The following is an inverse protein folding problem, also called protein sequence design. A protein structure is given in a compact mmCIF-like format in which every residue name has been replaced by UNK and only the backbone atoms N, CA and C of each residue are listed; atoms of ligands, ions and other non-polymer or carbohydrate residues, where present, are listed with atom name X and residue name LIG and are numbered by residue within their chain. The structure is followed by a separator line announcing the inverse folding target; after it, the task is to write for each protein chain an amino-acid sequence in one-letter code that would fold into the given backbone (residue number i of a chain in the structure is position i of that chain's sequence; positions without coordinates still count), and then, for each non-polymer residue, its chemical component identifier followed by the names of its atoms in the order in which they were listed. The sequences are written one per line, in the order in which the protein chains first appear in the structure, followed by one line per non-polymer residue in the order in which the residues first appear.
data_IF_632881598789
#
_entry.id   IF_632881598789
#
_cell.length_a   1.000
_cell.length_b   1.000
_cell.length_c   1.000
_cell.angle_alpha   90.00
_cell.angle_beta   90.00
_cell.angle_gamma   90.00
#
_symmetry.space_group_name_H-M   'P 1'
#
loop_
_entity.id
_entity.type
_entity.pdbx_description
1 polymer ?
#
# COMPACT_ATOMS: atom_id res chain seq x y z
N UNK A 1 9.78 4.68 35.10
CA UNK A 1 9.08 4.30 34.38
C UNK A 1 8.93 5.03 33.23
N UNK A 2 9.28 5.67 31.87
CA UNK A 2 8.60 5.94 31.12
C UNK A 2 7.96 5.81 30.06
N UNK A 3 6.86 6.35 30.27
CA UNK A 3 5.27 5.75 29.56
C UNK A 3 5.72 6.25 27.82
N UNK A 4 6.91 6.74 27.22
CA UNK A 4 6.85 6.60 26.18
C UNK A 4 7.03 5.19 25.46
N UNK A 5 6.17 4.55 25.58
CA UNK A 5 5.05 3.80 24.51
C UNK A 5 5.61 4.06 22.73
N UNK A 6 6.93 3.93 22.20
CA UNK A 6 6.93 4.08 20.95
C UNK A 6 6.14 4.21 20.20
N UNK A 7 5.86 5.16 19.41
CA UNK A 7 5.37 5.41 18.46
C UNK A 7 5.48 4.32 17.06
N UNK A 8 4.35 3.35 17.12
CA UNK A 8 4.75 2.73 15.44
C UNK A 8 4.47 3.06 14.50
N UNK A 9 3.81 3.90 14.60
CA UNK A 9 2.55 4.88 13.44
C UNK A 9 3.51 5.35 12.56
N UNK A 10 4.87 6.28 12.47
CA UNK A 10 5.47 6.90 11.95
C UNK A 10 6.39 5.92 10.92
N UNK A 11 7.41 4.85 11.13
CA UNK A 11 7.53 3.58 10.61
C UNK A 11 6.84 2.87 10.11
N UNK A 12 5.88 2.83 10.28
CA UNK A 12 5.18 1.66 9.27
C UNK A 12 4.58 3.06 8.15
N UNK A 13 3.87 3.89 8.43
CA UNK A 13 3.73 4.95 7.28
C UNK A 13 4.63 5.36 6.42
N UNK A 14 6.32 5.64 6.72
CA UNK A 14 7.69 5.58 6.12
C UNK A 14 7.40 4.55 5.01
N UNK A 15 7.49 3.03 6.02
CA UNK A 15 7.69 2.25 5.17
C UNK A 15 6.42 2.25 4.17
N UNK A 16 5.47 2.32 4.27
CA UNK A 16 4.26 1.93 3.04
C UNK A 16 4.43 3.21 2.07
N UNK A 17 4.72 4.30 2.44
CA UNK A 17 5.09 5.27 1.29
C UNK A 17 6.38 4.64 0.28
N UNK A 18 7.56 4.16 1.15
CA UNK A 18 8.51 3.90 0.12
C UNK A 18 8.15 2.66 -0.74
N UNK A 19 7.29 1.79 0.13
CA UNK A 19 7.20 0.57 -0.81
C UNK A 19 6.05 0.86 -2.17
N UNK A 20 5.00 1.85 -1.53
CA UNK A 20 3.94 2.46 -2.36
C UNK A 20 4.71 3.02 -3.88
N UNK A 21 5.99 3.79 -3.32
CA UNK A 21 6.60 4.91 -4.61
C UNK A 21 7.19 3.39 -5.52
N UNK A 22 7.73 2.40 -5.19
CA UNK A 22 8.05 1.24 -5.64
C UNK A 22 6.96 0.34 -6.83
N UNK A 23 5.59 0.41 -6.33
CA UNK A 23 4.48 0.36 -7.32
C UNK A 23 4.63 1.13 -8.36
N UNK A 24 4.34 -0.34 -9.80
CA UNK A 24 3.77 0.30 -10.69
C UNK A 24 2.28 0.70 -10.90
N UNK A 25 1.34 1.26 -11.72
CA UNK A 25 0.28 1.23 -11.46
C UNK A 25 -0.24 -0.19 -11.92
N UNK A 26 0.18 -0.76 -12.37
CA UNK A 26 -0.16 -2.26 -12.57
C UNK A 26 -0.33 -2.69 -11.76
N UNK A 27 0.52 -2.92 -10.95
CA UNK A 27 0.75 -3.51 -9.11
C UNK A 27 -0.76 -2.79 -8.35
N UNK A 28 -0.63 -1.31 -8.44
CA UNK A 28 -1.71 -0.90 -7.95
C UNK A 28 -3.13 -1.29 -7.89
N UNK A 29 -3.64 -1.72 -9.35
CA UNK A 29 -4.38 -1.57 -10.11
C UNK A 29 -4.94 -3.26 -9.76
N UNK A 30 -3.99 -3.92 -9.51
CA UNK A 30 -4.21 -5.86 -9.22
C UNK A 30 -3.72 -5.71 -7.89
N UNK A 31 -3.09 -4.85 -7.14
CA UNK A 31 -4.03 -5.01 -6.07
C UNK A 31 -5.17 -4.85 -5.05
N UNK A 32 -5.81 -3.59 -5.83
CA UNK A 32 -6.96 -2.74 -6.15
C UNK A 32 -8.46 -3.97 -6.15
N UNK A 33 -7.68 -4.65 -7.37
CA UNK A 33 -8.60 -5.77 -7.92
C UNK A 33 -8.63 -6.85 -6.70
N UNK A 34 -7.43 -7.03 -6.54
CA UNK A 34 -7.29 -8.53 -5.50
C UNK A 34 -8.10 -8.30 -4.49
N UNK A 35 -8.23 -7.03 -3.47
CA UNK A 35 -8.32 -6.87 -2.40
C UNK A 35 -9.61 -6.37 -2.39
N UNK A 36 -10.10 -5.09 -2.85
CA UNK A 36 -11.49 -4.81 -3.03
C UNK A 36 -12.59 -5.63 -3.98
N UNK A 37 -12.26 -7.04 -4.47
CA UNK A 37 -12.99 -7.70 -5.02
C UNK A 37 -13.91 -6.68 -6.58
N UNK A 38 -13.19 -5.31 -6.63
CA UNK A 38 -13.81 -4.45 -7.74
C UNK A 38 -12.76 -3.95 -8.04
N UNK A 39 -12.34 -3.70 -9.48
CA UNK A 39 -11.76 -3.00 -10.24
C UNK A 39 -12.88 -1.65 -10.07
N UNK A 40 -11.96 -0.72 -8.80
CA UNK A 40 -13.01 -0.08 -9.00
C UNK A 40 -13.24 0.90 -10.13
N UNK A 41 -14.52 1.58 -10.27
CA UNK A 41 -14.32 2.40 -11.55
C UNK A 41 -13.27 3.18 -11.53
N UNK A 42 -12.56 2.10 -11.77
CA UNK A 42 -10.63 2.74 -12.15
C UNK A 42 -10.61 2.81 -13.62
N UNK A 43 -11.73 3.77 -14.32
CA UNK A 43 -11.53 4.00 -15.66
C UNK A 43 -9.95 4.13 -15.83
N UNK A 44 -9.45 3.58 -16.77
CA UNK A 44 -7.85 3.38 -17.11
C UNK A 44 -7.51 4.24 -17.82
N UNK A 45 -8.39 4.93 -18.19
CA UNK A 45 -8.00 6.43 -18.62
C UNK A 45 -7.84 7.72 -17.70
N UNK A 46 -8.00 7.35 -16.37
CA UNK A 46 -8.31 8.73 -15.73
C UNK A 46 -7.09 8.61 -14.23
N UNK A 47 -7.03 7.10 -13.89
CA UNK A 47 -6.48 7.04 -12.66
C UNK A 47 -5.35 7.67 -12.86
N UNK A 48 -4.27 8.52 -12.73
CA UNK A 48 -2.53 9.05 -12.45
C UNK A 48 -2.14 8.06 -10.94
N UNK A 49 -1.31 7.46 -10.98
CA UNK A 49 -0.61 6.75 -10.39
C UNK A 49 -0.67 7.50 -8.75
N UNK A 50 -0.89 8.19 -8.65
CA UNK A 50 -0.91 9.70 -7.60
C UNK A 50 -2.43 9.45 -6.86
N UNK A 51 -3.30 9.59 -7.76
CA UNK A 51 -4.98 9.00 -7.14
C UNK A 51 -4.95 7.73 -6.76
N UNK A 52 -4.74 6.61 -7.42
CA UNK A 52 -4.40 5.29 -6.79
C UNK A 52 -3.66 4.76 -5.36
N UNK A 53 -2.41 5.46 -5.32
CA UNK A 53 -1.74 6.08 -3.97
C UNK A 53 -2.46 6.54 -3.05
N UNK A 54 -3.75 7.82 -3.44
CA UNK A 54 -4.55 8.60 -2.41
C UNK A 54 -4.86 8.09 -1.86
N UNK A 55 -6.08 7.34 -2.83
CA UNK A 55 -7.04 6.65 -2.37
C UNK A 55 -6.71 5.04 -1.36
N UNK A 56 -5.27 4.51 -2.22
CA UNK A 56 -4.78 3.14 -1.12
C UNK A 56 -4.43 3.81 0.13
N UNK A 57 -3.82 4.97 0.41
CA UNK A 57 -3.63 6.12 1.94
C UNK A 57 -5.04 6.24 2.71
N UNK A 58 -6.13 6.66 2.18
CA UNK A 58 -7.07 6.75 2.23
C UNK A 58 -7.93 5.23 3.23
N UNK A 59 -7.64 4.76 2.39
CA UNK A 59 -8.29 3.16 2.78
C UNK A 59 -7.21 2.55 3.85
N UNK A 60 -5.98 3.05 3.39
CA UNK A 60 -5.33 2.20 4.88
C UNK A 60 -5.79 3.29 6.13
N UNK A 61 -5.80 4.48 6.13
CA UNK A 61 -6.56 5.13 6.91
C UNK A 61 -7.83 4.42 7.82
N UNK A 62 -8.82 4.14 7.20
CA UNK A 62 -9.95 3.71 6.85
C UNK A 62 -9.63 2.43 7.59
N UNK A 63 -8.84 1.11 7.59
CA UNK A 63 -8.49 0.70 7.98
C UNK A 63 -8.97 -0.81 7.11
N UNK A 64 -9.29 -0.15 6.34
CA UNK A 64 -9.86 -0.99 5.13
C UNK A 64 -8.54 -1.85 4.64
N UNK A 65 -7.48 -1.35 4.49
CA UNK A 65 -6.32 -2.10 4.02
C UNK A 65 -5.21 -2.09 4.85
N UNK A 66 -4.31 -3.40 5.48
CA UNK A 66 -3.32 -3.03 6.50
C UNK A 66 -1.94 -3.55 6.05
N UNK A 67 -1.10 -2.54 6.04
CA UNK A 67 0.62 -2.62 5.44
C UNK A 67 0.73 -4.40 5.41
N UNK A 68 0.49 -5.57 6.30
CA UNK A 68 0.71 -6.64 5.89
C UNK A 68 -0.16 -7.12 4.42
N UNK A 69 -1.17 -6.55 4.23
CA UNK A 69 -1.63 -6.56 2.72
C UNK A 69 -0.94 -6.46 1.84
N UNK A 70 -0.64 -5.43 1.83
CA UNK A 70 0.25 -4.42 1.08
C UNK A 70 1.38 -5.50 0.75
N UNK A 71 2.71 -5.17 2.15
CA UNK A 71 3.58 -6.18 2.09
C UNK A 71 3.47 -7.54 1.43
N UNK A 72 2.71 -8.27 1.66
CA UNK A 72 2.12 -9.53 1.46
C UNK A 72 2.28 -9.70 -1.07
N UNK A 73 1.79 -8.63 -0.99
CA UNK A 73 0.87 -8.82 -2.10
C UNK A 73 2.68 -8.04 -2.81
N UNK A 74 3.07 -7.12 -2.40
CA UNK A 74 4.11 -6.35 -2.89
C UNK A 74 5.39 -8.04 -3.07
N UNK A 75 5.66 -8.57 -2.25
CA UNK A 75 6.49 -10.38 -2.29
C UNK A 75 5.57 -10.89 -3.23
N UNK A 76 4.56 -11.26 -3.26
CA UNK A 76 4.07 -12.06 -4.45
C UNK A 76 4.17 -11.77 -5.56
N UNK A 77 3.96 -10.41 -5.83
CA UNK A 77 4.24 -9.95 -7.35
C UNK A 77 5.43 -9.39 -7.38
N UNK A 78 6.40 -9.51 -7.26
CA UNK A 78 8.12 -9.70 -7.27
C UNK A 78 7.88 -7.72 -7.21
N UNK A 79 7.56 -6.91 -6.69
CA UNK A 79 7.37 -5.88 -7.03
C UNK A 79 8.36 -5.09 -5.81
N UNK A 80 8.54 -6.14 -4.55
CA UNK A 80 9.46 -5.34 -3.88
C UNK A 80 10.77 -6.86 -3.65
N UNK A 81 11.65 -7.30 -3.53
CA UNK A 81 12.32 -8.54 -2.55
C UNK A 81 12.22 -8.36 -1.05
N UNK A 82 12.05 -9.20 -0.82
CA UNK A 82 12.72 -9.98 1.03
C UNK A 82 13.24 -9.33 1.84
N UNK A 83 14.29 -8.55 1.05
CA UNK A 83 14.95 -7.73 1.89
C UNK A 83 15.43 -6.35 1.52
N UNK A 84 13.93 -5.88 1.60
CA UNK A 84 13.29 -4.81 1.15
C UNK A 84 13.04 -4.18 2.70
N UNK A 85 12.45 -5.32 3.45
CA UNK A 85 12.07 -5.15 4.84
C UNK A 85 12.82 -5.79 5.60
N UNK A 86 13.97 -6.54 5.49
CA UNK A 86 15.03 -6.98 6.45
C UNK A 86 15.86 -5.63 6.80
#
# INVERSE_FOLDING_TARGET
MGLFGKKPKDDTVDQMRILLDNFQFADLQKFCTETFGKTASMDPEHLSSIEALDFLWDQYHKGKVQFSQLKEFALKNDVVSESFFE
#
